data_IF_748105592734
#
_entry.id   IF_748105592734
#
_cell.length_a   1.000
_cell.length_b   1.000
_cell.length_c   1.000
_cell.angle_alpha   90.00
_cell.angle_beta   90.00
_cell.angle_gamma   90.00
#
_symmetry.space_group_name_H-M   'P 1'
#
loop_
_entity.id
_entity.type
_entity.pdbx_description
1 polymer ?
#
# COMPACT_ATOMS: atom_id res chain seq x y z
N UNK A 1 -15.67 -21.69 13.71
CA UNK A 1 -17.33 -21.87 14.32
C UNK A 1 -17.58 -23.04 14.06
N UNK A 2 -18.32 -23.72 12.51
CA UNK A 2 -18.85 -24.40 11.97
C UNK A 2 -18.67 -25.45 12.67
N UNK A 3 -17.59 -25.89 12.67
CA UNK A 3 -16.82 -27.61 13.07
C UNK A 3 -17.30 -27.34 14.51
N UNK A 4 -16.90 -26.39 15.63
CA UNK A 4 -17.06 -26.72 17.30
C UNK A 4 -18.54 -26.72 17.58
N UNK A 5 -19.13 -26.09 16.44
CA UNK A 5 -20.94 -26.57 16.74
C UNK A 5 -21.32 -27.74 16.29
N UNK A 6 -20.71 -28.19 15.77
CA UNK A 6 -20.83 -29.81 15.24
C UNK A 6 -20.44 -30.78 15.68
N UNK A 7 -19.17 -30.36 16.15
CA UNK A 7 -18.33 -31.55 16.92
C UNK A 7 -17.93 -31.66 18.46
N UNK A 8 -18.21 -29.90 18.90
CA UNK A 8 -17.82 -29.68 20.09
C UNK A 8 -17.08 -28.58 20.47
N UNK A 9 -16.42 -27.77 21.25
CA UNK A 9 -15.29 -26.95 21.58
C UNK A 9 -14.18 -27.41 21.05
N UNK A 10 -13.50 -27.25 19.77
CA UNK A 10 -12.22 -28.19 19.71
C UNK A 10 -10.98 -26.54 18.96
N UNK A 11 -11.69 -25.83 18.25
CA UNK A 11 -10.77 -24.83 17.61
C UNK A 11 -11.04 -23.74 18.52
N UNK A 12 -10.10 -22.86 18.88
CA UNK A 12 -9.68 -21.96 18.99
C UNK A 12 -10.58 -20.50 17.86
N UNK A 13 -11.64 -19.39 18.40
CA UNK A 13 -11.76 -18.56 17.38
C UNK A 13 -10.52 -17.75 17.04
N UNK A 14 -9.95 -17.27 16.35
CA UNK A 14 -8.54 -16.46 16.29
C UNK A 14 -9.24 -14.92 16.38
N UNK A 15 -8.92 -14.11 17.12
CA UNK A 15 -8.86 -12.73 17.14
C UNK A 15 -8.03 -12.03 16.29
N UNK A 16 -7.81 -10.90 15.77
CA UNK A 16 -7.32 -9.96 14.69
C UNK A 16 -6.47 -9.46 15.21
N UNK A 17 -4.91 -10.01 15.07
CA UNK A 17 -4.04 -8.81 15.49
C UNK A 17 -3.50 -7.79 14.86
N UNK A 18 -3.92 -6.46 14.73
CA UNK A 18 -3.23 -5.29 14.05
C UNK A 18 -2.65 -5.06 14.74
N UNK A 19 -1.23 -4.95 13.58
CA UNK A 19 0.42 -4.44 14.25
C UNK A 19 0.01 -2.70 14.43
N UNK A 20 1.08 -2.14 15.15
CA UNK A 20 0.85 -0.54 15.17
C UNK A 20 1.47 -0.51 14.06
N UNK A 21 1.36 0.61 13.39
CA UNK A 21 2.11 1.28 12.66
C UNK A 21 3.29 1.32 11.26
N UNK A 22 1.38 0.80 10.58
CA UNK A 22 2.00 0.25 9.02
C UNK A 22 1.28 1.57 8.19
N UNK A 23 2.26 2.29 7.73
CA UNK A 23 2.34 3.55 6.62
C UNK A 23 1.20 2.72 5.66
N UNK A 24 0.25 3.15 5.17
CA UNK A 24 -0.64 2.62 3.50
C UNK A 24 0.34 3.17 2.66
N UNK A 25 1.56 3.14 1.72
CA UNK A 25 1.86 3.24 0.98
C UNK A 25 0.73 3.36 -0.66
N UNK A 26 0.79 4.27 -0.91
CA UNK A 26 0.12 4.38 -2.34
C UNK A 26 0.79 4.10 -3.34
N UNK A 27 0.24 4.27 -4.80
CA UNK A 27 0.66 4.21 -5.69
C UNK A 27 1.48 5.77 -6.40
N UNK A 28 2.66 5.56 -7.00
CA UNK A 28 3.33 6.68 -7.41
C UNK A 28 2.93 7.37 -8.33
N UNK A 29 1.80 6.83 -9.30
CA UNK A 29 1.30 7.40 -10.39
C UNK A 29 -0.52 7.69 -10.23
N UNK A 30 -1.00 7.01 -9.27
CA UNK A 30 -2.19 7.25 -8.99
C UNK A 30 -2.13 7.07 -7.44
N UNK A 31 -2.24 8.47 -6.70
CA UNK A 31 -1.64 8.38 -5.16
C UNK A 31 -2.88 7.80 -4.50
N UNK A 32 -4.26 8.09 -4.97
CA UNK A 32 -5.63 7.53 -4.47
C UNK A 32 -5.97 6.29 -4.37
N UNK A 33 -4.99 5.20 -5.31
CA UNK A 33 -5.08 3.96 -4.69
C UNK A 33 -4.09 3.43 -3.82
N UNK A 34 -4.20 2.29 -3.30
CA UNK A 34 -3.39 1.40 -2.83
C UNK A 34 -1.88 1.12 -3.64
N UNK A 35 -0.67 0.85 -3.37
CA UNK A 35 0.20 0.17 -4.22
C UNK A 35 -0.15 -1.21 -4.22
N UNK A 36 0.09 -1.72 -5.78
CA UNK A 36 -1.02 -2.92 -6.19
C UNK A 36 0.31 -3.82 -6.55
N UNK A 37 0.97 -4.71 -6.59
CA UNK A 37 2.22 -6.17 -7.67
C UNK A 37 1.19 -5.98 -8.57
N UNK A 38 0.14 -6.16 -8.58
CA UNK A 38 -1.25 -6.71 -10.21
C UNK A 38 -1.49 -4.94 -10.63
N UNK A 39 -0.65 -4.22 -10.57
CA UNK A 39 -0.96 -2.80 -11.21
C UNK A 39 -0.08 -2.98 -12.80
N UNK A 40 -0.89 -2.79 -13.73
CA UNK A 40 -0.71 -3.02 -14.85
C UNK A 40 0.41 -1.70 -15.64
N UNK A 41 0.45 -0.86 -14.95
CA UNK A 41 1.45 0.20 -14.78
C UNK A 41 3.02 -0.13 -13.77
N UNK A 42 3.92 -0.57 -14.36
CA UNK A 42 5.02 -0.67 -13.93
C UNK A 42 5.54 0.17 -12.90
N UNK A 43 5.32 1.69 -12.81
CA UNK A 43 5.73 2.54 -12.65
C UNK A 43 4.83 3.08 -11.46
N UNK A 44 3.82 2.37 -11.18
CA UNK A 44 2.95 3.15 -9.82
C UNK A 44 3.28 2.38 -8.59
N UNK A 45 4.30 1.59 -9.01
CA UNK A 45 4.65 0.35 -7.45
C UNK A 45 6.83 0.37 -7.52
N UNK A 46 7.05 -0.05 -6.50
CA UNK A 46 8.56 -0.46 -6.20
C UNK A 46 8.62 -1.41 -5.72
N UNK A 47 9.16 -2.25 -6.54
CA UNK A 47 9.49 -4.40 -6.27
C UNK A 47 10.87 -3.94 -4.91
N UNK A 48 11.34 -4.82 -4.04
CA UNK A 48 11.96 -5.04 -3.28
C UNK A 48 13.74 -5.40 -3.94
N UNK A 49 12.88 -6.12 -5.34
CA UNK A 49 13.80 -6.48 -5.88
C UNK A 49 14.72 -5.26 -7.40
N UNK A 50 13.71 -4.24 -7.53
CA UNK A 50 13.72 -3.22 -8.57
C UNK A 50 15.25 -2.89 -8.48
N UNK A 51 16.05 -2.84 -9.24
CA UNK A 51 17.68 -2.35 -9.40
C UNK A 51 17.57 -0.94 -8.99
N UNK A 52 18.52 -0.08 -8.27
CA UNK A 52 18.42 1.28 -8.09
C UNK A 52 18.38 2.01 -8.89
N UNK A 53 18.69 2.12 -9.71
CA UNK A 53 18.51 3.09 -10.85
C UNK A 53 16.95 3.05 -11.58
N UNK A 54 16.31 2.09 -11.52
CA UNK A 54 14.57 1.76 -11.70
C UNK A 54 13.99 2.67 -10.55
N UNK A 55 14.66 2.34 -9.29
CA UNK A 55 13.87 2.98 -8.38
C UNK A 55 13.74 4.60 -8.56
N UNK A 56 14.93 4.81 -8.76
CA UNK A 56 15.18 6.36 -8.68
C UNK A 56 14.12 7.00 -9.67
N UNK A 57 14.32 6.33 -11.20
CA UNK A 57 13.62 6.84 -12.06
C UNK A 57 12.55 6.76 -12.08
N UNK A 58 11.55 5.73 -11.08
CA UNK A 58 10.47 6.07 -10.55
C UNK A 58 9.88 7.07 -9.76
N UNK A 59 10.57 7.07 -8.68
CA UNK A 59 10.40 8.05 -7.83
C UNK A 59 10.17 9.65 -8.58
N UNK A 60 11.49 10.04 -9.96
CA UNK A 60 11.22 11.43 -9.97
C UNK A 60 10.24 11.37 -10.94
N UNK A 61 9.15 10.12 -11.34
CA UNK A 61 8.40 10.19 -12.56
C UNK A 61 7.08 10.18 -11.85
N UNK A 62 7.18 10.24 -10.34
CA UNK A 62 5.86 10.03 -9.63
C UNK A 62 4.69 11.72 -9.80
N UNK A 63 3.79 10.94 -9.29
CA UNK A 63 2.22 12.13 -9.48
C UNK A 63 2.52 12.60 -8.74
N UNK A 64 2.74 14.30 -8.93
CA UNK A 64 2.42 15.67 -7.84
C UNK A 64 1.94 16.65 -7.93
N UNK A 65 1.73 17.03 -7.08
CA UNK A 65 0.45 18.45 -7.52
C UNK A 65 1.60 19.22 -8.35
N UNK A 66 0.87 20.52 -8.71
CA UNK A 66 0.94 21.94 -9.14
C UNK A 66 1.39 23.42 -8.08
N UNK A 67 1.43 22.92 -6.98
CA UNK A 67 1.53 23.98 -6.14
C UNK A 67 2.40 24.20 -5.68
N UNK A 68 3.37 23.50 -6.18
CA UNK A 68 5.17 23.34 -5.84
C UNK A 68 5.69 23.81 -4.62
N UNK A 69 5.03 22.94 -3.63
CA UNK A 69 5.42 23.21 -2.02
C UNK A 69 5.19 22.28 -1.15
N UNK A 70 6.11 21.77 -0.50
CA UNK A 70 6.11 20.74 -0.27
C UNK A 70 5.44 20.08 1.38
N UNK A 71 4.44 20.10 1.42
CA UNK A 71 3.40 19.89 2.62
C UNK A 71 2.21 18.92 2.87
N UNK A 72 2.53 17.77 3.60
CA UNK A 72 1.30 16.83 3.73
C UNK A 72 -0.08 17.14 3.83
N UNK A 73 -0.60 16.84 2.84
CA UNK A 73 -2.16 17.20 2.66
C UNK A 73 -2.49 16.11 2.12
N UNK A 74 -3.30 14.78 2.98
CA UNK A 74 -3.59 13.56 2.05
C UNK A 74 -5.11 14.07 1.02
N UNK A 75 -5.72 14.98 1.46
CA UNK A 75 -7.23 14.91 0.54
C UNK A 75 -6.74 16.35 -0.98
N UNK A 76 -6.08 16.89 -0.40
CA UNK A 76 -5.74 17.99 -1.78
C UNK A 76 -3.84 17.20 -2.05
N UNK A 77 -3.35 17.18 -1.78
CA UNK A 77 -1.52 16.68 -2.42
C UNK A 77 -1.12 15.44 -1.64
N UNK A 78 -2.30 14.07 -2.41
CA UNK A 78 -2.10 12.98 -1.97
C UNK A 78 -0.58 12.24 -2.95
N UNK A 79 -0.15 12.58 -3.59
CA UNK A 79 1.01 12.69 -4.53
C UNK A 79 2.24 12.77 -3.98
#
# INVERSE_FOLDING_TARGET
ERFNRRFGETFVVPDIKVGEGGARVMSLQEPTKKMSKSDDNQNATIRLLDAPDLIVKKLKRAQTDSDNAVRYDKENKPG
#
